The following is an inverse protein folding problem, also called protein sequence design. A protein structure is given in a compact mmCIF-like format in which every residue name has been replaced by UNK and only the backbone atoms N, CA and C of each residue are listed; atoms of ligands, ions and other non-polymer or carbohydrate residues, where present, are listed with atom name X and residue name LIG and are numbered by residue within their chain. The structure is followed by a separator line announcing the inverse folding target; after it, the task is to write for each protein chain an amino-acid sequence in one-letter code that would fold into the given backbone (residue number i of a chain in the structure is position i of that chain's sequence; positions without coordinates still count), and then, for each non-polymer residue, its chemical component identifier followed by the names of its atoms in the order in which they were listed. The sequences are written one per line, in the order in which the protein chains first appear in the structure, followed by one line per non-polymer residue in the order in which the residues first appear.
data_IF_549426792931
#
_entry.id   IF_549426792931
#
_cell.length_a   1.000
_cell.length_b   1.000
_cell.length_c   1.000
_cell.angle_alpha   90.00
_cell.angle_beta   90.00
_cell.angle_gamma   90.00
#
_symmetry.space_group_name_H-M   'P 1'
#
loop_
_entity.id
_entity.type
_entity.pdbx_description
1 polymer ?
#
# COMPACT_ATOMS: atom_id res chain seq x y z
N UNK A 1 -26.00 -1.52 -1.26
CA UNK A 1 -25.11 -0.22 -0.69
C UNK A 1 -23.60 -0.75 -0.49
N UNK A 2 -23.39 -1.85 -0.22
CA UNK A 2 -21.99 -2.33 0.68
C UNK A 2 -21.17 -2.88 -0.74
N UNK A 3 -22.18 -3.67 -1.53
CA UNK A 3 -21.50 -4.43 -2.90
C UNK A 3 -20.74 -2.96 -3.98
N UNK A 4 -21.66 -1.93 -3.46
CA UNK A 4 -21.20 -1.16 -4.20
C UNK A 4 -20.18 0.02 -3.74
N UNK A 5 -20.01 0.31 -2.18
CA UNK A 5 -18.89 0.73 -1.73
C UNK A 5 -17.32 0.05 -2.15
N UNK A 6 -17.71 -1.76 -1.70
CA UNK A 6 -16.75 -2.35 -1.87
C UNK A 6 -16.30 -2.32 -3.23
N UNK A 7 -17.10 -2.38 -4.35
CA UNK A 7 -16.79 -2.43 -5.95
C UNK A 7 -15.83 -1.13 -6.19
N UNK A 8 -16.35 0.36 -5.44
CA UNK A 8 -15.81 1.42 -5.50
C UNK A 8 -14.74 1.39 -5.43
N UNK A 9 -14.23 0.76 -4.03
CA UNK A 9 -12.83 0.93 -3.44
C UNK A 9 -12.05 0.01 -4.02
N UNK A 10 -12.56 -1.33 -4.84
CA UNK A 10 -11.60 -1.77 -5.38
C UNK A 10 -10.69 -1.48 -7.40
N UNK A 11 -12.27 -0.50 -7.79
CA UNK A 11 -11.02 0.56 -8.47
C UNK A 11 -10.48 1.44 -8.17
N UNK A 12 -11.00 2.13 -7.34
CA UNK A 12 -10.20 3.02 -6.81
C UNK A 12 -8.56 2.63 -6.15
N UNK A 13 -8.47 1.35 -5.82
CA UNK A 13 -7.43 0.71 -5.32
C UNK A 13 -6.45 0.29 -6.78
N UNK A 14 -7.30 -0.35 -7.69
CA UNK A 14 -6.42 -0.49 -8.91
C UNK A 14 -6.30 1.19 -9.65
N UNK A 15 -6.66 1.78 -9.60
CA UNK A 15 -6.91 3.02 -10.09
C UNK A 15 -5.48 3.40 -9.24
N UNK A 16 -5.21 3.35 -8.09
CA UNK A 16 -3.99 3.93 -7.53
C UNK A 16 -2.91 3.22 -7.88
N UNK A 17 -2.67 2.03 -8.37
CA UNK A 17 -1.93 1.31 -8.86
C UNK A 17 -1.22 1.95 -9.81
N UNK A 18 -2.41 2.04 -11.13
CA UNK A 18 -1.95 2.64 -12.66
C UNK A 18 -1.41 3.93 -12.35
N UNK A 19 -1.96 4.97 -11.11
CA UNK A 19 -1.54 5.75 -11.16
C UNK A 19 0.35 5.86 -10.59
N UNK A 20 0.74 4.81 -9.71
CA UNK A 20 1.95 5.00 -9.76
C UNK A 20 2.41 4.48 -10.51
N UNK A 21 2.65 3.32 -11.28
CA UNK A 21 3.25 2.92 -12.38
C UNK A 21 2.99 3.78 -13.84
N UNK A 22 2.16 4.72 -14.48
CA UNK A 22 2.25 5.72 -15.30
C UNK A 22 3.11 6.84 -15.21
N UNK A 23 3.17 7.55 -13.84
CA UNK A 23 3.63 8.70 -13.74
C UNK A 23 5.32 8.18 -13.55
N UNK A 24 6.06 9.47 -14.39
CA UNK A 24 7.69 9.25 -14.72
C UNK A 24 8.33 9.98 -13.90
N UNK A 25 7.45 11.05 -12.92
CA UNK A 25 8.15 11.90 -11.48
C UNK A 25 7.68 10.72 -10.16
N UNK A 26 8.28 10.53 -9.39
CA UNK A 26 8.29 9.66 -8.34
C UNK A 26 7.49 10.58 -7.13
N UNK A 27 7.17 11.64 -7.31
CA UNK A 27 6.26 12.24 -6.12
C UNK A 27 4.98 12.13 -6.67
N UNK A 28 4.35 12.10 -7.90
CA UNK A 28 2.86 11.68 -8.58
C UNK A 28 2.86 10.39 -7.82
N UNK A 29 3.70 9.15 -7.90
CA UNK A 29 3.95 8.19 -7.81
C UNK A 29 3.23 7.64 -6.31
N UNK A 30 3.64 9.19 -5.84
CA UNK A 30 3.61 8.11 -4.14
C UNK A 30 2.10 8.94 -3.74
N UNK A 31 1.89 9.85 -4.14
CA UNK A 31 0.15 10.31 -4.39
C UNK A 31 -0.28 9.14 -4.61
N UNK A 32 -0.39 8.97 -5.54
CA UNK A 32 -0.92 7.44 -6.44
C UNK A 32 -1.50 6.48 -4.93
N UNK A 33 -0.02 5.94 -4.84
CA UNK A 33 0.07 4.56 -3.50
C UNK A 33 -0.61 5.10 -2.59
N UNK A 34 -0.71 6.53 -2.05
CA UNK A 34 -1.61 7.14 -0.91
C UNK A 34 -2.93 6.77 -1.10
N UNK A 35 -3.40 7.10 -2.49
CA UNK A 35 -4.42 7.16 -2.67
C UNK A 35 -5.13 5.14 -2.83
N UNK A 36 -4.19 4.94 -3.07
CA UNK A 36 -4.46 3.37 -3.26
C UNK A 36 -4.69 2.41 -2.23
N UNK A 37 -3.46 2.84 -0.95
CA UNK A 37 -3.41 2.10 0.56
C UNK A 37 -5.00 2.55 1.56
N UNK A 38 -5.38 3.98 0.77
CA UNK A 38 -6.75 4.41 1.13
C UNK A 38 -7.76 3.31 0.61
N UNK A 39 -8.04 3.10 -0.62
CA UNK A 39 -9.11 2.30 -0.75
C UNK A 39 -8.89 0.89 -0.61
N UNK A 40 -7.76 0.54 -0.19
CA UNK A 40 -7.08 -0.72 0.36
C UNK A 40 -8.05 -0.66 1.92
N UNK A 41 -7.80 0.14 2.54
CA UNK A 41 -8.13 -0.30 3.82
C UNK A 41 -9.44 0.16 4.12
N UNK A 42 -10.06 0.50 3.45
CA UNK A 42 -11.98 0.71 2.99
C UNK A 42 -12.25 -0.58 2.65
N UNK A 43 -11.39 -1.12 1.59
CA UNK A 43 -12.02 -2.98 0.86
C UNK A 43 -12.34 -3.22 2.54
N UNK A 44 -10.89 -3.68 3.26
CA UNK A 44 -11.14 -4.43 3.73
C UNK A 44 -11.61 -4.05 5.20
N UNK A 45 -12.15 -3.03 5.13
CA UNK A 45 -13.53 -2.91 6.27
C UNK A 45 -14.69 -3.02 5.63
N UNK A 46 -14.90 -3.00 4.46
CA UNK A 46 -15.89 -3.58 4.01
C UNK A 46 -16.42 -4.86 3.63
N UNK A 47 -14.98 -5.93 3.81
CA UNK A 47 -15.51 -7.27 3.97
C UNK A 47 -15.69 -7.50 4.89
N UNK A 48 -15.44 -6.30 6.14
CA UNK A 48 -15.57 -7.51 7.85
C UNK A 48 -14.61 -6.97 8.51
N UNK A 49 -13.00 -7.45 7.88
CA UNK A 49 -11.89 -6.83 8.70
C UNK A 49 -11.75 -5.80 9.34
N UNK A 50 -12.32 -5.16 10.13
CA UNK A 50 -12.21 -3.49 10.74
C UNK A 50 -10.62 -3.69 11.52
N UNK A 51 -10.47 -4.81 12.34
CA UNK A 51 -9.31 -4.37 13.07
C UNK A 51 -8.33 -4.20 12.00
N UNK A 52 -8.06 -5.07 10.88
CA UNK A 52 -6.99 -5.54 10.23
C UNK A 52 -7.09 -4.30 9.35
N UNK A 53 -8.09 -3.77 9.01
CA UNK A 53 -8.13 -2.40 8.54
C UNK A 53 -7.52 -0.81 8.54
N UNK A 54 -7.84 -0.80 9.92
CA UNK A 54 -7.47 0.04 11.25
C UNK A 54 -5.89 0.04 11.61
N UNK A 55 -5.65 -1.19 11.92
CA UNK A 55 -4.11 -1.63 11.55
C UNK A 55 -3.41 -0.93 10.12
N UNK A 56 -3.76 -1.54 9.51
CA UNK A 56 -3.26 -1.09 8.02
C UNK A 56 -2.94 0.58 7.93
N UNK A 57 -4.35 0.67 8.57
CA UNK A 57 -4.39 2.46 8.47
C UNK A 57 -3.41 3.33 8.65
N UNK A 58 -2.75 3.00 9.86
CA UNK A 58 -2.46 3.70 10.97
C UNK A 58 -0.77 3.19 10.75
N UNK A 59 -0.28 2.05 10.24
CA UNK A 59 0.97 1.37 10.63
C UNK A 59 1.46 1.72 9.31
N UNK A 60 0.73 1.59 7.72
CA UNK A 60 1.22 1.37 7.28
C UNK A 60 0.77 3.00 6.06
N UNK A 61 -0.41 3.75 6.09
CA UNK A 61 -0.42 4.99 5.83
C UNK A 61 0.57 5.77 6.74
N UNK A 62 0.11 5.56 8.31
CA UNK A 62 0.53 6.87 9.03
C UNK A 62 2.02 6.87 8.94
N UNK A 63 3.04 5.12 9.13
CA UNK A 63 3.99 4.53 9.52
C UNK A 63 5.20 5.12 7.91
N UNK A 64 4.76 4.24 7.63
CA UNK A 64 5.52 3.35 6.61
C UNK A 64 5.52 4.95 5.27
N UNK A 65 4.58 5.04 4.97
CA UNK A 65 4.06 5.17 3.57
C UNK A 65 4.28 7.35 3.61
N UNK A 66 4.43 7.84 5.19
CA UNK A 66 4.96 9.18 5.32
C UNK A 66 6.30 9.29 5.18
N UNK A 67 6.79 8.19 6.19
CA UNK A 67 8.42 8.51 5.48
C UNK A 67 8.66 8.26 4.06
N UNK A 68 8.31 7.20 3.42
CA UNK A 68 8.25 7.18 2.27
C UNK A 68 8.82 8.16 1.30
N UNK A 69 7.55 9.36 1.66
CA UNK A 69 6.68 10.46 0.95
C UNK A 69 7.83 11.65 1.12
N UNK A 70 8.51 11.52 2.53
CA UNK A 70 9.26 12.39 2.59
C UNK A 70 10.80 12.47 2.05
N UNK A 71 10.75 10.59 1.95
CA UNK A 71 12.62 10.55 1.41
C UNK A 71 12.57 10.68 0.00
N UNK A 72 11.19 10.50 -0.89
CA UNK A 72 10.93 10.82 -2.74
C UNK A 72 10.94 12.61 -2.85
N UNK A 73 10.33 12.90 -1.53
CA UNK A 73 10.01 14.44 -2.00
C UNK A 73 11.50 15.02 -1.73
N UNK A 74 12.32 14.49 -0.98
CA UNK A 74 14.10 15.07 -0.84
C UNK A 74 14.74 14.84 -2.15
N UNK A 75 14.20 13.46 -2.63
CA UNK A 75 15.59 13.02 -3.97
C UNK A 75 14.57 13.40 -5.11
N UNK A 76 13.74 14.33 -5.15
CA UNK A 76 13.36 15.12 -6.12
C UNK A 76 14.55 15.31 -7.68
N UNK A 77 14.30 14.67 -8.68
CA UNK A 77 14.72 14.56 -10.09
C UNK A 77 14.94 15.96 -10.71
N UNK A 78 15.85 16.62 -11.17
CA UNK A 78 15.62 17.99 -11.78
C UNK A 78 14.83 17.96 -13.25
N UNK A 79 14.61 16.58 -13.49
CA UNK A 79 14.25 17.15 -14.84
C UNK A 79 13.21 15.78 -14.97
N UNK A 80 12.00 15.68 -14.78
CA UNK A 80 10.76 14.90 -14.97
C UNK A 80 10.74 14.47 -16.43
N UNK A 81 11.03 13.56 -17.28
CA UNK A 81 10.84 13.16 -18.55
C UNK A 81 9.56 13.06 -18.88
N UNK A 82 8.82 14.03 -19.64
CA UNK A 82 7.65 14.19 -19.94
C UNK A 82 7.39 13.00 -21.02
N UNK A 83 7.03 11.76 -20.79
CA UNK A 83 6.72 10.43 -21.56
C UNK A 83 5.10 10.27 -21.43
N UNK A 84 4.77 11.74 -22.36
CA UNK A 84 3.06 11.79 -22.49
C UNK A 84 2.00 10.83 -23.82
N UNK A 85 2.27 10.21 -24.10
CA UNK A 85 1.65 9.53 -25.24
C UNK A 85 1.44 8.26 -25.26
N UNK A 86 2.21 7.51 -25.07
CA UNK A 86 2.16 5.57 -24.98
C UNK A 86 1.48 5.59 -23.58
N UNK A 87 1.93 6.37 -22.29
CA UNK A 87 1.30 6.12 -20.97
C UNK A 87 -0.47 6.01 -20.67
N UNK A 88 -0.62 7.24 -21.61
CA UNK A 88 -1.99 7.61 -21.58
C UNK A 88 -3.03 6.11 -21.94
N UNK A 89 -2.25 5.52 -23.08
CA UNK A 89 -3.17 4.35 -23.88
C UNK A 89 -3.07 3.42 -23.29
N UNK A 90 -2.00 2.83 -22.19
CA UNK A 90 -1.83 1.44 -21.14
C UNK A 90 -2.86 1.61 -20.23
N UNK A 91 -2.77 3.20 -19.87
CA UNK A 91 -3.46 3.44 -18.44
C UNK A 91 -5.40 2.79 -18.85
N UNK A 92 -5.41 3.93 -20.00
CA UNK A 92 -7.32 3.72 -20.32
C UNK A 92 -7.28 2.04 -20.69
N UNK A 93 -6.59 1.01 -21.27
CA UNK A 93 -6.85 -0.16 -21.39
C UNK A 93 -6.84 -1.08 -20.37
N UNK A 94 -6.07 -0.46 -19.04
CA UNK A 94 -5.83 -1.42 -17.92
C UNK A 94 -7.25 -0.73 -17.60
N UNK A 95 -7.58 0.49 -17.09
CA UNK A 95 -8.63 1.18 -16.69
C UNK A 95 -10.13 -0.12 -17.66
N UNK A 96 -9.96 0.11 -18.75
CA UNK A 96 -11.28 -0.93 -19.33
C UNK A 96 -11.17 -2.25 -19.11
N UNK A 97 -9.99 -2.78 -18.67
CA UNK A 97 -9.98 -3.82 -18.28
C UNK A 97 -10.87 -4.44 -17.11
N UNK A 98 -10.14 -3.46 -16.20
CA UNK A 98 -10.19 -3.65 -14.50
C UNK A 98 -11.82 -3.37 -14.65
N UNK A 99 -12.39 -2.47 -14.98
CA UNK A 99 -14.24 -2.22 -15.42
C UNK A 99 -14.66 -3.78 -16.09
N UNK A 100 -13.97 -3.87 -16.80
CA UNK A 100 -14.79 -5.43 -17.63
C UNK A 100 -14.76 -6.53 -16.78
N UNK A 101 -13.35 -6.54 -16.01
CA UNK A 101 -13.42 -7.89 -15.01
C UNK A 101 -13.94 -7.50 -14.03
N UNK A 102 -13.94 -6.51 -13.09
CA UNK A 102 -14.68 -6.11 -12.39
C UNK A 102 -16.07 -6.31 -12.05
N UNK A 103 -17.27 -5.75 -13.22
CA UNK A 103 -18.23 -6.15 -13.62
C UNK A 103 -18.82 -7.51 -13.97
N UNK A 104 -17.81 -8.33 -14.29
CA UNK A 104 -18.13 -9.30 -14.39
C UNK A 104 -17.43 -10.62 -13.38
N UNK A 105 -17.43 -9.73 -12.32
CA UNK A 105 -17.16 -10.49 -11.24
C UNK A 105 -18.17 -10.30 -10.40
N UNK A 106 -18.93 -9.29 -10.12
CA UNK A 106 -19.67 -8.77 -9.59
C UNK A 106 -21.15 -9.60 -9.89
N UNK A 107 -20.92 -9.68 -11.28
CA UNK A 107 -21.95 -10.99 -11.53
C UNK A 107 -21.94 -12.23 -11.14
N UNK A 108 -20.87 -12.78 -10.72
CA UNK A 108 -20.23 -13.69 -10.46
C UNK A 108 -20.58 -14.21 -8.68
N UNK A 109 -19.80 -13.08 -8.01
CA UNK A 109 -20.43 -13.09 -6.66
C UNK A 109 -21.87 -12.76 -6.25
N UNK A 110 -22.45 -11.82 -7.15
CA UNK A 110 -24.13 -11.92 -6.84
C UNK A 110 -24.77 -12.89 -7.21
N UNK A 111 -24.43 -13.96 -8.14
CA UNK A 111 -25.42 -15.33 -8.17
C UNK A 111 -24.39 -16.20 -6.97
N UNK A 112 -23.52 -16.08 -6.85
CA UNK A 112 -22.74 -17.47 -5.76
C UNK A 112 -23.51 -17.12 -4.60
N UNK A 113 -23.89 -15.92 -3.95
CA UNK A 113 -24.30 -15.74 -2.41
C UNK A 113 -23.26 -15.67 -1.33
N UNK A 114 -22.19 -15.32 -1.96
CA UNK A 114 -20.83 -15.05 -0.98
C UNK A 114 -21.30 -13.72 -0.44
N UNK A 115 -22.08 -14.11 1.06
CA UNK A 115 -22.23 -13.46 2.04
C UNK A 115 -21.62 -12.54 2.74
N UNK A 116 -21.31 -11.80 2.33
CA UNK A 116 -20.69 -10.22 2.73
C UNK A 116 -21.58 -10.36 4.61
N UNK A 117 -21.63 -11.26 5.21
CA UNK A 117 -22.31 -11.22 6.21
C UNK A 117 -20.91 -11.28 7.14
N UNK A 118 -20.84 -10.06 7.19
CA UNK A 118 -19.94 -9.39 8.80
C UNK A 118 -19.78 -10.45 9.92
N UNK A 119 -18.56 -10.80 9.86
CA UNK A 119 -18.47 -11.98 10.70
C UNK A 119 -18.42 -11.57 12.47
N UNK A 120 -19.28 -10.21 12.20
CA UNK A 120 -19.82 -9.76 13.48
C UNK A 120 -21.14 -9.98 14.14
N UNK A 121 -22.18 -10.85 12.83
CA UNK A 121 -23.98 -10.83 13.30
C UNK A 121 -24.04 -12.35 13.47
N UNK A 122 -23.37 -13.00 13.96
CA UNK A 122 -23.65 -14.79 14.59
C UNK A 122 -23.41 -14.48 16.06
N UNK A 123 -24.75 -13.65 16.51
CA UNK A 123 -25.91 -14.75 17.78
C UNK A 123 -24.54 -14.58 19.04
N UNK A 124 -24.31 -13.61 19.84
CA UNK A 124 -24.29 -13.88 21.01
C UNK A 124 -23.24 -13.86 22.04
N UNK A 125 -22.37 -14.37 21.24
CA UNK A 125 -20.65 -14.47 21.46
C UNK A 125 -19.81 -13.45 20.44
N UNK A 126 -19.11 -11.98 20.65
CA UNK A 126 -18.41 -11.19 20.14
C UNK A 126 -17.15 -12.10 19.57
N UNK A 127 -16.82 -12.98 19.46
CA UNK A 127 -16.06 -13.54 18.48
C UNK A 127 -15.30 -12.92 17.47
N UNK A 128 -14.94 -11.98 17.68
CA UNK A 128 -14.04 -10.90 16.47
C UNK A 128 -13.51 -12.12 15.60
N UNK A 129 -14.04 -13.00 14.48
CA UNK A 129 -12.78 -13.73 13.45
C UNK A 129 -11.82 -12.55 12.87
N UNK A 130 -11.64 -11.69 12.90
CA UNK A 130 -10.74 -10.83 12.27
C UNK A 130 -9.36 -11.04 13.40
N UNK A 131 -9.72 -10.83 14.52
CA UNK A 131 -8.59 -11.22 15.69
C UNK A 131 -7.90 -12.93 15.66
N UNK A 132 -9.00 -13.38 15.30
CA UNK A 132 -8.22 -15.20 15.03
C UNK A 132 -7.10 -15.21 14.10
N UNK A 133 -6.83 -14.24 13.00
CA UNK A 133 -5.74 -14.46 12.55
C UNK A 133 -4.67 -13.64 12.98
N UNK A 134 -4.62 -13.11 13.76
CA UNK A 134 -3.26 -12.35 14.53
C UNK A 134 -3.09 -13.40 15.40
N UNK A 135 -4.05 -14.14 16.22
CA UNK A 135 -3.51 -15.04 17.28
C UNK A 135 -3.10 -16.42 16.58
N UNK A 136 -3.40 -16.40 15.43
CA UNK A 136 -2.88 -17.96 14.42
C UNK A 136 -1.70 -17.36 13.97
N UNK A 137 -1.08 -15.92 13.68
CA UNK A 137 -0.06 -15.47 13.35
C UNK A 137 1.05 -15.78 14.38
N UNK A 138 0.42 -15.31 15.72
CA UNK A 138 1.66 -15.06 17.34
C UNK A 138 1.81 -16.46 17.29
N UNK A 139 0.88 -17.76 17.39
CA UNK A 139 0.93 -19.16 17.74
C UNK A 139 1.60 -20.03 16.27
N UNK A 140 1.41 -19.88 14.90
CA UNK A 140 2.09 -20.80 14.00
C UNK A 140 3.19 -20.21 13.40
N UNK A 141 3.35 -18.24 13.45
CA UNK A 141 4.24 -17.45 12.82
C UNK A 141 5.52 -16.66 13.70
N UNK A 142 5.40 -17.22 14.72
CA UNK A 142 6.54 -16.62 16.11
C UNK A 142 7.85 -16.24 15.21
N UNK A 143 8.22 -17.95 14.64
CA UNK A 143 9.57 -17.45 14.21
C UNK A 143 9.84 -16.44 13.08
N UNK A 144 8.50 -16.47 12.12
CA UNK A 144 8.55 -15.25 11.13
C UNK A 144 8.97 -14.22 11.48
N UNK A 145 8.13 -13.75 13.06
CA UNK A 145 7.90 -12.57 13.52
C UNK A 145 9.39 -12.11 14.38
N UNK A 146 10.05 -12.95 14.58
CA UNK A 146 11.13 -12.67 14.81
C UNK A 146 12.27 -12.78 14.43
N UNK A 147 12.43 -13.26 12.75
CA UNK A 147 12.94 -12.98 11.60
C UNK A 147 12.77 -11.48 11.65
N UNK A 148 11.46 -11.20 11.15
CA UNK A 148 11.12 -9.46 10.79
C UNK A 148 11.48 -8.56 11.51
N UNK A 149 11.33 -9.05 12.82
CA UNK A 149 12.38 -7.89 14.01
C UNK A 149 13.60 -8.04 13.94
N UNK A 150 14.22 -9.02 13.95
CA UNK A 150 15.69 -8.92 13.41
C UNK A 150 16.13 -8.04 12.01
N UNK A 151 15.47 -8.29 10.93
CA UNK A 151 15.72 -7.53 9.97
C UNK A 151 15.46 -6.04 10.06
N UNK A 152 14.31 -5.90 10.52
CA UNK A 152 13.91 -4.52 10.81
C UNK A 152 14.86 -3.78 11.80
N UNK A 153 15.68 -4.55 12.63
CA UNK A 153 16.74 -4.03 13.62
C UNK A 153 17.97 -3.52 12.61
N UNK A 154 18.32 -4.52 12.14
CA UNK A 154 19.30 -4.30 11.34
C UNK A 154 19.01 -3.23 9.67
N UNK A 155 17.81 -3.14 9.39
CA UNK A 155 18.29 -1.92 8.53
C UNK A 155 18.10 -0.45 9.34
N UNK A 156 17.79 -0.68 10.52
CA UNK A 156 17.90 0.60 11.54
C UNK A 156 19.19 0.71 11.75
N UNK A 157 20.18 -0.11 11.46
CA UNK A 157 21.42 0.14 12.07
C UNK A 157 22.31 0.55 10.75
N UNK A 158 22.02 0.26 9.45
CA UNK A 158 22.34 0.59 8.22
C UNK A 158 22.05 2.06 8.14
N UNK A 159 20.73 2.61 8.41
CA UNK A 159 20.09 3.70 8.04
C UNK A 159 21.31 4.62 8.37
N UNK A 160 21.25 4.64 10.11
CA UNK A 160 22.30 5.07 11.31
C UNK A 160 23.44 5.49 11.22
N UNK A 161 24.10 4.54 10.42
CA UNK A 161 25.42 4.46 9.74
C UNK A 161 25.55 4.94 8.43
N UNK A 162 24.51 5.33 7.40
CA UNK A 162 24.57 5.95 6.20
C UNK A 162 24.37 7.38 6.73
N UNK A 163 23.73 8.44 7.82
CA UNK A 163 23.30 8.80 8.33
C UNK A 163 24.45 9.88 8.88
N UNK A 164 25.06 9.00 9.73
CA UNK A 164 26.28 9.59 10.61
C UNK A 164 27.66 9.87 9.63
N UNK A 165 27.90 8.62 8.40
CA UNK A 165 28.68 9.05 7.45
C UNK A 165 28.65 10.31 6.60
N UNK A 166 27.38 10.78 6.63
CA UNK A 166 26.92 12.11 5.62
C UNK A 166 27.35 13.27 6.50
N UNK A 167 27.44 13.28 8.07
CA UNK A 167 27.61 14.20 8.98
C UNK A 167 29.26 14.70 8.99
N UNK A 168 30.28 13.20 8.60
CA UNK A 168 31.56 13.81 8.16
C UNK A 168 31.84 14.21 7.09
N UNK A 169 31.32 14.53 6.12
CA UNK A 169 31.84 15.08 5.13
C UNK A 169 32.71 14.78 4.00
N UNK A 170 31.64 13.66 3.32
CA UNK A 170 32.04 12.47 2.37
C UNK A 170 32.85 12.97 1.30
N UNK A 171 33.40 14.35 0.53
CA UNK A 171 33.95 14.74 -0.50
C UNK A 171 34.89 15.53 -0.20
N UNK A 172 36.39 14.78 0.28
CA UNK A 172 37.01 15.98 -0.21
C UNK A 172 37.10 16.23 -1.54
N UNK A 173 36.80 17.46 -1.89
CA UNK A 173 37.58 17.74 -2.96
C UNK A 173 38.85 17.90 -3.54
N UNK A 174 39.69 16.89 -4.22
CA UNK A 174 41.01 16.68 -4.41
C UNK A 174 41.44 18.72 -4.72
N UNK A 175 41.73 19.17 -3.45
CA UNK A 175 42.69 20.65 -3.61
C UNK A 175 44.27 19.81 -4.71
N UNK A 176 43.98 20.84 -5.88
CA UNK A 176 45.33 20.55 -6.77
C UNK A 176 45.14 19.85 -8.20
N UNK A 177 45.05 20.68 -9.18
CA UNK A 177 46.56 21.35 -9.32
C UNK A 177 46.09 22.89 -10.52
N UNK A 178 46.55 24.19 -10.41
CA UNK A 178 46.55 25.27 -11.39
C UNK A 178 47.59 24.27 -12.64
#
# INVERSE_FOLDING_TARGET
MLYFVIFFSFLCLLLGGVGVASNPSPFYGVVGLVFGALAGCVALVGLGGSFIGLVLFIVYLGGMLVVFAYSVALAAEPHPEASGGTILWWVLCYVVFVLVLGGALMEVVGLGGVGVSGADCYGGYHLRLDSCGAVLMYFWGWGLLLLCGWALLLVLFVVLELVRELGRGGLRVPEGSW
#
